data_IF_708117008996
#
_entry.id   IF_708117008996
#
_cell.length_a   1.000
_cell.length_b   1.000
_cell.length_c   1.000
_cell.angle_alpha   90.00
_cell.angle_beta   90.00
_cell.angle_gamma   90.00
#
_symmetry.space_group_name_H-M   'P 1'
#
loop_
_entity.id
_entity.type
_entity.pdbx_description
1 polymer ?
#
# COMPACT_ATOMS: atom_id res chain seq x y z
N UNK A 1 -45.42 -7.96 19.88
CA UNK A 1 -45.02 -8.21 21.65
C UNK A 1 -43.73 -7.32 22.24
N UNK A 2 -44.26 -6.41 23.44
CA UNK A 2 -43.68 -5.70 23.96
C UNK A 2 -42.83 -5.35 23.62
N UNK A 3 -42.08 -3.94 23.32
CA UNK A 3 -42.36 -2.80 24.00
C UNK A 3 -41.57 -2.65 25.46
N UNK A 4 -40.28 -1.86 25.58
CA UNK A 4 -39.86 -1.32 27.20
C UNK A 4 -39.34 -0.13 26.63
N UNK A 5 -39.68 1.37 26.73
CA UNK A 5 -38.97 2.28 26.94
C UNK A 5 -38.39 2.91 28.56
N UNK A 6 -37.60 3.34 28.89
CA UNK A 6 -36.93 3.32 30.23
C UNK A 6 -36.71 5.52 30.11
N UNK A 7 -37.86 5.85 30.39
CA UNK A 7 -37.70 7.62 30.81
C UNK A 7 -37.44 7.37 31.88
N UNK A 8 -36.24 8.69 32.99
CA UNK A 8 -35.66 8.21 34.08
C UNK A 8 -35.96 10.17 34.01
N UNK A 9 -37.15 10.36 35.33
CA UNK A 9 -37.42 11.53 35.47
C UNK A 9 -36.78 12.26 37.12
N UNK A 10 -36.81 13.43 36.82
CA UNK A 10 -36.78 14.75 37.97
C UNK A 10 -36.53 14.05 39.40
N UNK A 11 -35.22 14.31 39.80
CA UNK A 11 -35.27 14.60 41.46
C UNK A 11 -35.10 15.78 41.72
N UNK A 12 -35.69 17.14 42.44
CA UNK A 12 -34.83 18.30 42.77
C UNK A 12 -35.29 18.25 44.12
N UNK A 13 -34.37 19.21 44.70
CA UNK A 13 -34.78 20.27 45.97
C UNK A 13 -33.43 19.62 47.03
N UNK A 14 -32.56 20.16 47.26
CA UNK A 14 -31.96 20.73 48.46
C UNK A 14 -31.23 22.15 48.61
N UNK A 15 -32.18 23.00 49.42
CA UNK A 15 -31.45 24.59 49.04
C UNK A 15 -30.83 24.19 50.89
N UNK A 16 -29.36 24.79 50.60
CA UNK A 16 -28.34 24.49 51.95
C UNK A 16 -27.78 25.63 51.61
N UNK A 17 -28.39 26.68 52.37
CA UNK A 17 -28.07 28.39 52.89
C UNK A 17 -27.20 28.02 54.06
N UNK A 18 -26.05 28.23 54.25
CA UNK A 18 -25.15 28.14 55.59
C UNK A 18 -24.29 29.19 55.69
N UNK A 19 -24.18 30.17 55.88
CA UNK A 19 -23.13 31.41 55.74
C UNK A 19 -22.19 31.25 56.76
N UNK A 20 -20.60 32.13 56.32
CA UNK A 20 -19.60 32.97 57.00
C UNK A 20 -18.49 31.95 57.44
N UNK A 21 -17.39 31.98 56.44
CA UNK A 21 -15.98 32.29 56.91
C UNK A 21 -15.69 33.01 56.03
N UNK A 22 -15.23 34.29 55.76
CA UNK A 22 -14.28 35.62 55.78
C UNK A 22 -13.16 34.72 55.77
N UNK A 23 -12.42 34.79 54.90
CA UNK A 23 -10.89 34.12 54.88
C UNK A 23 -10.09 34.88 53.62
N UNK A 24 -9.86 36.61 53.60
CA UNK A 24 -9.03 37.01 52.84
C UNK A 24 -7.79 36.85 53.53
N UNK A 25 -7.07 36.05 53.35
CA UNK A 25 -5.62 35.87 53.94
C UNK A 25 -4.77 36.54 53.24
N UNK A 26 -5.04 38.41 52.99
CA UNK A 26 -4.14 39.15 52.41
C UNK A 26 -2.80 39.30 52.91
N UNK A 27 -2.01 38.89 52.09
CA UNK A 27 -0.14 38.95 52.41
C UNK A 27 0.09 39.57 51.13
N UNK A 28 -0.70 40.81 50.59
CA UNK A 28 -0.31 41.56 49.84
C UNK A 28 1.04 42.87 50.06
N UNK A 29 2.52 41.63 50.10
CA UNK A 29 3.91 42.56 49.69
C UNK A 29 3.47 43.94 48.52
N UNK A 30 3.04 45.19 49.96
CA UNK A 30 3.25 46.13 48.79
C UNK A 30 4.63 46.79 48.68
N UNK A 31 5.02 46.92 47.04
CA UNK A 31 5.94 47.43 46.66
C UNK A 31 5.92 49.23 47.08
N UNK A 32 7.21 49.67 47.30
CA UNK A 32 7.08 50.96 47.93
C UNK A 32 5.88 51.90 47.15
N UNK A 33 5.65 51.74 45.94
CA UNK A 33 4.36 52.72 45.13
C UNK A 33 3.34 52.29 45.39
N UNK A 34 2.88 51.21 46.13
CA UNK A 34 1.34 50.72 46.53
C UNK A 34 0.60 50.22 45.09
N UNK A 35 1.60 49.28 44.51
CA UNK A 35 1.24 48.46 43.52
C UNK A 35 0.92 46.99 44.40
N UNK A 36 -0.50 46.36 44.47
CA UNK A 36 0.04 44.81 44.29
C UNK A 36 0.44 44.16 43.55
N UNK A 37 1.40 43.65 44.39
CA UNK A 37 1.97 42.23 43.64
C UNK A 37 1.31 40.96 43.52
N UNK A 38 2.00 40.27 42.23
CA UNK A 38 0.83 39.16 42.14
C UNK A 38 1.21 37.79 42.94
N UNK A 39 0.51 37.05 43.24
CA UNK A 39 1.10 35.65 44.07
C UNK A 39 0.88 34.67 43.69
N UNK A 40 -0.29 34.80 42.17
CA UNK A 40 0.32 33.83 41.36
C UNK A 40 0.48 33.83 40.22
N UNK A 41 -0.15 32.73 39.14
CA UNK A 41 0.53 33.06 37.74
C UNK A 41 -0.76 33.15 37.11
N UNK A 42 -1.93 33.25 37.51
CA UNK A 42 -3.12 33.66 36.79
C UNK A 42 -3.47 34.74 37.35
N UNK A 43 -2.59 35.68 38.04
CA UNK A 43 -2.84 37.90 38.14
C UNK A 43 -2.28 37.69 37.17
N UNK A 44 -1.09 37.17 36.52
CA UNK A 44 -0.30 37.89 35.18
C UNK A 44 -0.68 37.55 33.85
N UNK A 45 -1.99 36.33 33.81
CA UNK A 45 -2.28 36.32 32.55
C UNK A 45 -3.19 37.01 32.29
N UNK A 46 -2.65 37.57 30.77
CA UNK A 46 -3.45 38.13 30.23
C UNK A 46 -4.26 38.34 29.12
N UNK A 47 -4.36 36.67 29.41
CA UNK A 47 -5.57 36.28 28.32
C UNK A 47 -5.05 35.83 26.89
N UNK A 48 -3.51 36.31 26.69
CA UNK A 48 -3.25 36.58 25.27
C UNK A 48 -2.24 34.75 25.21
N UNK A 49 -2.48 33.88 24.65
CA UNK A 49 -1.61 32.75 24.19
C UNK A 49 -0.31 33.26 23.35
N UNK A 50 -0.18 33.45 22.79
CA UNK A 50 1.08 33.50 21.63
C UNK A 50 2.18 34.14 22.71
N UNK A 51 1.93 34.83 23.29
CA UNK A 51 2.53 35.60 23.86
C UNK A 51 3.18 34.44 25.12
N UNK A 52 3.03 33.91 25.45
CA UNK A 52 2.83 32.34 26.66
C UNK A 52 2.85 32.79 27.57
N UNK A 53 2.45 32.08 28.58
CA UNK A 53 1.90 32.21 30.11
C UNK A 53 3.10 32.71 30.85
N UNK A 54 2.18 33.78 31.61
CA UNK A 54 3.33 34.61 31.96
C UNK A 54 3.12 34.23 33.51
N UNK A 55 4.64 34.73 34.97
CA UNK A 55 4.96 34.10 35.51
C UNK A 55 5.18 35.25 36.43
N UNK A 56 4.53 34.68 37.65
CA UNK A 56 4.07 35.55 39.25
C UNK A 56 5.58 35.53 39.73
N UNK A 57 6.39 36.47 39.20
CA UNK A 57 7.91 36.75 39.87
C UNK A 57 8.18 38.10 40.65
N UNK A 58 7.67 37.98 41.53
CA UNK A 58 7.93 39.73 42.25
C UNK A 58 8.93 40.40 42.38
N UNK A 59 10.09 39.45 42.14
CA UNK A 59 11.44 39.97 42.56
C UNK A 59 12.52 39.64 41.17
N UNK A 60 11.51 39.42 40.11
CA UNK A 60 12.27 39.08 38.70
C UNK A 60 13.08 40.63 37.83
N UNK A 61 13.97 39.96 37.81
CA UNK A 61 15.00 41.84 36.81
C UNK A 61 14.11 41.70 35.64
N UNK A 62 13.28 42.77 35.50
CA UNK A 62 12.39 42.90 34.26
C UNK A 62 10.93 42.43 34.24
N UNK A 63 10.36 42.42 35.03
CA UNK A 63 8.67 41.95 35.82
C UNK A 63 8.45 43.07 35.63
N UNK A 64 6.96 43.53 35.37
CA UNK A 64 6.22 44.53 35.81
C UNK A 64 6.31 45.24 37.51
N UNK A 65 5.49 46.06 37.42
CA UNK A 65 5.71 47.15 38.78
C UNK A 65 4.75 45.98 39.48
N UNK A 66 3.97 44.99 39.21
CA UNK A 66 3.07 43.92 40.05
C UNK A 66 3.57 43.00 40.36
N UNK A 67 5.01 42.60 39.57
CA UNK A 67 5.92 40.90 39.52
C UNK A 67 5.56 40.58 38.44
N UNK A 68 4.69 40.50 37.31
CA UNK A 68 4.53 39.99 36.29
C UNK A 68 5.47 40.01 35.31
N UNK A 69 6.14 38.47 35.11
CA UNK A 69 7.07 38.15 33.42
C UNK A 69 6.11 37.83 32.71
N UNK A 70 6.52 38.61 31.36
CA UNK A 70 5.88 38.09 30.69
C UNK A 70 6.59 37.10 29.74
N UNK A 71 5.45 35.66 29.49
CA UNK A 71 6.00 34.44 28.76
C UNK A 71 6.95 34.92 27.47
N UNK A 72 6.79 33.37 27.32
CA UNK A 72 8.04 32.73 26.06
C UNK A 72 6.91 32.52 24.81
N UNK A 73 6.97 33.20 24.07
CA UNK A 73 6.07 32.59 22.27
C UNK A 73 5.65 30.92 22.35
N UNK A 74 4.68 30.30 22.69
CA UNK A 74 4.41 28.80 22.40
C UNK A 74 4.79 28.05 21.29
N UNK A 75 4.21 28.66 20.19
CA UNK A 75 4.61 28.12 18.86
C UNK A 75 6.12 28.16 18.36
N UNK A 76 6.10 27.14 17.56
CA UNK A 76 7.83 26.73 16.91
C UNK A 76 8.13 28.09 16.03
N UNK A 77 9.20 27.96 15.67
CA UNK A 77 9.60 28.17 14.21
C UNK A 77 8.93 27.71 13.23
N UNK A 78 8.04 28.49 12.81
CA UNK A 78 7.35 27.81 11.64
C UNK A 78 5.65 27.67 11.39
N UNK A 79 5.31 27.98 12.47
CA UNK A 79 3.91 27.81 13.35
C UNK A 79 3.26 29.82 13.37
N UNK A 80 2.16 29.64 12.64
CA UNK A 80 1.24 30.86 13.06
C UNK A 80 0.54 30.47 14.02
N UNK A 81 0.65 31.59 15.02
CA UNK A 81 0.11 31.22 16.33
C UNK A 81 -1.23 31.99 16.04
N UNK A 82 -2.61 31.68 16.73
CA UNK A 82 -4.03 31.73 16.41
C UNK A 82 -4.64 32.19 17.91
N UNK A 83 -4.81 33.45 18.16
CA UNK A 83 -4.94 33.42 19.35
C UNK A 83 -6.57 33.51 20.15
N UNK A 84 -7.24 33.23 19.18
CA UNK A 84 -8.80 33.39 19.47
C UNK A 84 -9.22 31.62 19.41
N UNK A 85 -8.21 30.69 19.22
CA UNK A 85 -8.10 29.23 19.35
C UNK A 85 -7.19 28.85 20.26
N UNK A 86 -6.22 29.44 20.77
CA UNK A 86 -5.24 29.04 21.52
C UNK A 86 -4.84 27.90 20.86
N UNK A 87 -3.99 27.79 19.70
CA UNK A 87 -3.79 27.00 19.14
C UNK A 87 -2.54 27.35 18.08
N UNK A 88 -1.03 26.67 18.12
CA UNK A 88 -0.41 26.95 16.80
C UNK A 88 -0.70 25.96 15.83
N UNK A 89 -0.70 26.77 14.66
CA UNK A 89 -0.96 26.43 13.66
C UNK A 89 0.47 26.29 12.81
N UNK A 90 0.18 25.50 11.64
CA UNK A 90 1.58 25.32 10.69
C UNK A 90 1.52 26.41 9.92
N UNK A 91 2.32 27.25 9.47
CA UNK A 91 2.38 28.45 8.63
C UNK A 91 2.67 27.57 7.66
N UNK A 92 1.28 28.07 6.23
CA UNK A 92 1.23 27.45 5.29
C UNK A 92 2.03 28.40 4.23
N UNK A 93 3.61 28.48 3.64
CA UNK A 93 4.08 29.14 2.83
C UNK A 93 3.52 28.64 1.67
N UNK A 94 3.00 27.95 1.37
CA UNK A 94 2.10 27.83 -0.08
C UNK A 94 0.75 28.13 -0.01
N UNK A 95 0.19 27.72 -1.03
CA UNK A 95 -1.31 27.62 -1.61
C UNK A 95 -2.12 26.23 -0.41
N UNK A 96 -3.22 26.28 0.25
CA UNK A 96 -3.01 25.63 0.34
C UNK A 96 -3.94 23.82 0.35
N UNK A 97 -4.56 24.38 -0.77
CA UNK A 97 -5.24 23.29 -1.82
C UNK A 97 -4.94 24.13 -3.18
N UNK A 98 -3.84 23.90 -3.89
CA UNK A 98 -3.37 24.43 -4.93
C UNK A 98 -4.32 24.12 -6.63
N UNK A 99 -4.51 22.76 -6.96
CA UNK A 99 -5.22 22.04 -7.77
C UNK A 99 -6.83 21.85 -7.51
N UNK A 100 -7.41 22.84 -6.14
CA UNK A 100 -8.55 22.37 -6.11
C UNK A 100 -9.48 21.24 -5.85
N UNK A 101 -9.13 19.60 -5.95
CA UNK A 101 -10.22 18.85 -5.60
C UNK A 101 -10.09 18.39 -4.05
N UNK A 102 -9.75 19.38 -3.10
CA UNK A 102 -10.66 19.89 -2.16
C UNK A 102 -9.82 19.12 -0.51
N UNK A 103 -8.37 18.08 -1.29
CA UNK A 103 -7.37 17.96 -0.25
C UNK A 103 -6.48 18.65 0.02
N UNK A 104 -6.26 19.13 1.36
CA UNK A 104 -4.94 20.37 1.87
C UNK A 104 -3.38 19.58 1.14
N UNK A 105 -2.86 20.03 0.77
CA UNK A 105 -1.24 20.06 0.86
C UNK A 105 -0.81 18.85 2.22
N UNK A 106 -0.17 18.33 1.98
CA UNK A 106 0.73 17.70 2.72
C UNK A 106 1.56 18.99 4.05
N UNK A 107 2.33 19.87 3.23
CA UNK A 107 2.86 21.02 3.53
C UNK A 107 1.96 21.62 4.73
N UNK A 108 0.74 21.84 4.49
CA UNK A 108 -0.40 22.56 5.15
C UNK A 108 -0.80 21.95 6.63
N UNK A 109 -0.16 20.58 6.46
CA UNK A 109 -0.76 19.81 7.75
C UNK A 109 -1.93 18.71 7.36
N UNK A 110 -2.62 18.95 5.75
CA UNK A 110 -3.07 17.79 4.79
C UNK A 110 -2.38 17.02 4.72
N UNK A 111 -3.08 15.80 3.85
CA UNK A 111 -3.09 14.88 3.31
C UNK A 111 -2.82 14.21 1.68
N UNK A 112 -2.57 15.46 0.71
CA UNK A 112 -2.62 15.65 -0.02
C UNK A 112 -1.27 15.47 -0.74
N UNK A 113 -0.87 14.10 -1.18
CA UNK A 113 0.33 13.80 -1.89
C UNK A 113 1.07 14.36 -3.13
N UNK A 114 0.13 15.28 -3.97
CA UNK A 114 0.66 15.94 -5.03
C UNK A 114 -0.84 16.81 -5.46
N UNK A 115 -0.43 18.21 -4.15
CA UNK A 115 -1.58 19.42 -4.36
C UNK A 115 -1.23 20.32 -5.44
N UNK A 116 -0.66 19.52 -6.65
CA UNK A 116 -0.73 20.22 -7.75
C UNK A 116 -1.13 19.38 -9.11
N UNK A 117 -1.92 18.88 -8.69
CA UNK A 117 -2.19 17.24 -9.82
C UNK A 117 -3.78 17.05 -9.02
N UNK A 118 -4.85 17.46 -9.30
CA UNK A 118 -5.88 16.91 -8.92
C UNK A 118 -7.05 15.83 -9.09
N UNK A 119 -6.18 14.96 -9.62
CA UNK A 119 -6.09 13.55 -9.32
C UNK A 119 -5.59 12.54 -8.66
N UNK A 120 -4.54 13.24 -7.82
CA UNK A 120 -3.78 12.40 -6.88
C UNK A 120 -4.18 13.05 -5.26
N UNK A 121 -5.13 12.33 -4.59
CA UNK A 121 -5.66 12.98 -3.11
C UNK A 121 -6.33 11.94 -2.55
N UNK A 122 -6.36 11.66 -1.02
CA UNK A 122 -6.74 10.71 -0.48
C UNK A 122 -7.88 10.43 -1.08
N UNK A 123 -8.36 8.78 -1.02
CA UNK A 123 -9.50 8.44 -1.78
C UNK A 123 -9.94 8.55 -2.94
N UNK A 124 -8.81 9.00 -3.56
CA UNK A 124 -9.36 9.08 -5.35
C UNK A 124 -9.28 7.39 -5.77
N UNK A 125 -9.98 7.39 -6.67
CA UNK A 125 -9.46 5.98 -7.31
C UNK A 125 -8.72 5.39 -7.65
N UNK A 126 -8.14 4.82 -8.03
CA UNK A 126 -6.80 4.38 -8.73
C UNK A 126 -6.83 3.99 -10.23
N UNK A 127 -5.59 4.36 -10.38
CA UNK A 127 -5.34 4.26 -12.20
C UNK A 127 -4.37 3.74 -12.56
N UNK A 128 -4.84 2.55 -13.38
CA UNK A 128 -3.53 1.47 -13.23
C UNK A 128 -2.82 2.29 -14.29
N UNK A 129 -1.24 2.36 -14.05
CA UNK A 129 -0.19 2.78 -14.44
C UNK A 129 0.67 1.86 -14.27
N UNK A 130 2.15 1.96 -15.42
CA UNK A 130 3.17 1.43 -14.95
C UNK A 130 4.27 3.18 -14.60
N UNK A 131 3.94 4.00 -14.69
CA UNK A 131 4.46 5.37 -14.67
C UNK A 131 4.70 5.43 -12.96
N UNK A 132 3.67 4.67 -12.23
CA UNK A 132 3.65 4.51 -10.77
C UNK A 132 3.31 5.64 -9.59
N UNK A 133 2.36 6.56 -10.35
CA UNK A 133 0.97 7.32 -9.80
C UNK A 133 0.68 6.99 -8.80
N UNK A 134 0.93 7.58 -7.31
CA UNK A 134 -0.42 6.68 -6.58
C UNK A 134 -1.39 8.09 -6.10
N UNK A 135 -2.35 7.44 -6.76
CA UNK A 135 -3.68 8.73 -7.26
C UNK A 135 -4.22 8.45 -5.94
N UNK A 136 -4.76 7.85 -5.17
CA UNK A 136 -5.41 8.15 -3.48
C UNK A 136 -4.62 8.16 -2.12
N UNK A 137 -3.11 8.34 -2.78
CA UNK A 137 -1.79 8.81 -1.38
C UNK A 137 -1.78 7.56 -0.54
N UNK A 138 -2.42 6.05 -1.32
CA UNK A 138 -1.95 4.66 0.16
C UNK A 138 -1.20 4.15 -1.83
N UNK A 139 0.48 4.48 -0.74
CA UNK A 139 1.01 3.17 -1.80
C UNK A 139 0.84 1.99 -2.12
N UNK A 140 -0.50 0.95 -1.38
CA UNK A 140 -0.34 -0.15 -1.51
C UNK A 140 -2.01 -0.73 -1.88
N UNK A 141 -2.69 0.02 -2.65
CA UNK A 141 -3.81 0.34 -3.39
C UNK A 141 -3.37 0.43 -4.66
N UNK A 142 -3.55 -0.34 -5.04
CA UNK A 142 -2.90 -0.85 -6.60
C UNK A 142 -3.58 -0.08 -7.79
N UNK A 143 -5.21 -0.42 -7.49
CA UNK A 143 -6.32 -1.20 -9.10
C UNK A 143 -6.95 -1.52 -8.83
N UNK A 144 -7.89 -1.59 -9.47
CA UNK A 144 -9.14 -2.88 -8.92
C UNK A 144 -8.68 -3.97 -10.13
N UNK A 145 -9.12 -5.26 -9.15
CA UNK A 145 -9.14 -6.38 -9.26
C UNK A 145 -10.65 -6.74 -10.09
N UNK A 146 -10.10 -6.26 -11.97
CA UNK A 146 -10.97 -6.64 -13.07
C UNK A 146 -11.93 -8.30 -12.91
N UNK A 147 -11.47 -9.02 -12.51
CA UNK A 147 -12.03 -10.48 -12.88
C UNK A 147 -12.47 -11.45 -12.00
N UNK A 148 -12.35 -10.35 -10.99
CA UNK A 148 -12.36 -10.65 -9.21
C UNK A 148 -11.67 -11.79 -8.57
N UNK A 149 -10.37 -12.49 -8.91
CA UNK A 149 -9.56 -13.66 -8.74
C UNK A 149 -8.69 -13.51 -7.37
N UNK A 150 -8.95 -11.65 -6.98
CA UNK A 150 -7.94 -11.15 -5.66
C UNK A 150 -6.57 -11.19 -5.87
N UNK A 151 -6.10 -11.06 -7.19
CA UNK A 151 -4.77 -10.17 -7.68
C UNK A 151 -5.02 -9.01 -8.40
N UNK A 152 -4.04 -7.90 -8.81
CA UNK A 152 -4.76 -6.90 -9.54
C UNK A 152 -2.96 -7.17 -10.73
N UNK A 153 -3.94 -6.52 -11.73
CA UNK A 153 -2.87 -6.28 -12.67
C UNK A 153 -1.51 -5.88 -12.73
N UNK A 154 -0.24 -6.76 -13.03
CA UNK A 154 0.71 -5.86 -13.58
C UNK A 154 0.85 -5.08 -14.15
N UNK A 155 0.31 -4.18 -14.83
CA UNK A 155 -0.12 -3.06 -15.25
C UNK A 155 -0.25 -1.75 -14.36
N UNK A 156 -0.82 -2.40 -12.85
CA UNK A 156 -1.04 -0.78 -12.16
C UNK A 156 -0.09 -1.32 -10.93
N UNK A 157 0.77 -0.15 -11.13
CA UNK A 157 1.92 0.18 -9.75
C UNK A 157 1.93 1.81 -9.06
N UNK A 158 1.85 1.40 -7.88
CA UNK A 158 2.74 2.70 -6.97
C UNK A 158 3.77 3.12 -6.79
N UNK A 159 4.32 4.43 -6.51
CA UNK A 159 5.43 4.34 -6.12
C UNK A 159 5.93 4.64 -4.76
N UNK A 160 6.01 3.88 -4.23
CA UNK A 160 6.48 3.49 -2.59
C UNK A 160 7.30 4.45 -2.18
N UNK A 161 7.75 4.62 -0.81
CA UNK A 161 8.21 5.92 -0.27
C UNK A 161 10.22 6.00 -0.08
N UNK A 162 10.37 4.56 -0.54
CA UNK A 162 12.20 4.63 -0.91
C UNK A 162 12.15 4.09 -2.59
N UNK A 163 11.15 5.24 -3.44
CA UNK A 163 11.35 5.06 -4.54
C UNK A 163 11.27 3.80 -5.41
N UNK A 164 10.87 2.82 -4.69
CA UNK A 164 10.72 1.47 -5.47
C UNK A 164 9.31 1.59 -6.29
N UNK A 165 8.62 0.52 -7.31
CA UNK A 165 7.23 0.29 -7.31
C UNK A 165 6.67 -0.88 -6.37
N UNK A 166 5.71 -1.04 -6.52
CA UNK A 166 4.78 -1.82 -6.31
C UNK A 166 3.91 -1.53 -7.41
N UNK A 167 3.97 -3.16 -7.63
CA UNK A 167 3.08 -3.19 -8.24
C UNK A 167 2.23 -4.45 -8.65
N UNK A 168 0.88 -5.17 -9.32
CA UNK A 168 -0.30 -6.23 -9.25
C UNK A 168 1.20 -7.11 -9.44
N UNK A 169 0.15 -8.36 -9.26
CA UNK A 169 1.64 -9.52 -9.71
C UNK A 169 0.39 -10.74 -10.99
N UNK A 170 -0.66 -9.65 -11.66
CA UNK A 170 -1.49 -10.86 -12.16
C UNK A 170 -1.38 -10.04 -13.77
N UNK A 171 -0.72 -11.21 -14.61
CA UNK A 171 -0.48 -10.99 -15.72
C UNK A 171 -1.47 -11.29 -17.25
N UNK A 172 -3.10 -11.46 -16.42
CA UNK A 172 -4.17 -11.49 -17.12
C UNK A 172 -4.99 -10.87 -16.55
N UNK A 173 -5.69 -9.86 -15.84
CA UNK A 173 -6.77 -9.21 -14.87
C UNK A 173 -7.78 -9.24 -15.70
N UNK A 174 -7.91 -9.90 -17.06
CA UNK A 174 -9.56 -9.93 -17.88
C UNK A 174 -9.47 -11.75 -17.53
N UNK A 175 -8.97 -12.36 -16.90
CA UNK A 175 -9.34 -14.14 -16.68
C UNK A 175 -8.98 -14.06 -15.44
N UNK A 176 -9.88 -14.61 -14.95
CA UNK A 176 -9.72 -14.99 -12.98
C UNK A 176 -8.92 -16.72 -13.07
N UNK A 177 -9.05 -17.37 -14.47
CA UNK A 177 -8.33 -18.69 -14.28
C UNK A 177 -6.87 -18.60 -14.61
N UNK A 178 -6.03 -16.74 -14.58
CA UNK A 178 -5.01 -16.63 -15.34
C UNK A 178 -4.39 -15.71 -14.11
N UNK A 179 -3.64 -16.34 -13.41
CA UNK A 179 -3.10 -15.57 -12.01
C UNK A 179 -1.76 -16.35 -11.40
N UNK A 180 -0.99 -15.53 -10.11
CA UNK A 180 0.36 -16.26 -9.61
C UNK A 180 -0.54 -17.44 -8.77
N UNK A 181 -1.44 -17.66 -7.99
CA UNK A 181 -1.96 -18.65 -7.48
C UNK A 181 -2.57 -20.21 -8.37
N UNK A 182 -2.38 -20.18 -9.90
CA UNK A 182 -3.34 -20.82 -10.40
C UNK A 182 -1.85 -21.87 -10.74
N UNK A 183 -2.22 -23.35 -11.04
CA UNK A 183 -1.62 -24.34 -12.08
C UNK A 183 -1.58 -24.38 -13.34
N UNK A 184 -0.67 -24.59 -13.66
CA UNK A 184 -0.46 -24.84 -15.20
C UNK A 184 -1.36 -25.14 -16.00
N UNK A 185 -2.01 -25.40 -17.01
CA UNK A 185 -2.36 -26.01 -17.84
C UNK A 185 -1.62 -26.04 -19.05
N UNK A 186 -1.23 -27.16 -19.69
CA UNK A 186 -0.35 -27.07 -21.39
C UNK A 186 -1.67 -27.09 -22.49
N UNK A 187 -1.94 -25.80 -22.21
CA UNK A 187 -2.67 -24.28 -23.36
C UNK A 187 -1.73 -23.41 -23.81
N UNK A 188 -0.81 -23.17 -23.47
CA UNK A 188 -0.08 -22.25 -24.23
C UNK A 188 -0.26 -20.26 -23.49
N UNK A 189 -0.63 -20.40 -22.77
CA UNK A 189 -0.87 -19.79 -21.65
C UNK A 189 -0.46 -19.81 -20.28
N UNK A 190 0.71 -18.66 -19.87
CA UNK A 190 1.78 -18.52 -18.47
C UNK A 190 0.13 -18.59 -17.61
N UNK A 191 -0.29 -19.64 -17.04
CA UNK A 191 -1.58 -19.75 -15.76
C UNK A 191 -1.22 -19.47 -14.60
N UNK A 192 -0.09 -19.29 -14.63
CA UNK A 192 0.15 -18.95 -13.01
C UNK A 192 1.09 -17.47 -12.81
N UNK A 193 1.62 -16.70 -14.02
CA UNK A 193 2.10 -15.78 -14.22
C UNK A 193 3.63 -15.93 -13.79
N UNK A 194 4.34 -16.81 -13.56
CA UNK A 194 5.90 -16.83 -13.35
C UNK A 194 6.90 -16.68 -14.51
N UNK A 195 6.21 -16.33 -16.10
CA UNK A 195 7.02 -16.34 -16.67
C UNK A 195 7.43 -17.01 -18.02
N UNK A 196 6.97 -18.00 -17.44
CA UNK A 196 6.93 -19.79 -18.07
C UNK A 196 5.99 -20.07 -18.40
N UNK A 197 5.68 -20.48 -19.75
CA UNK A 197 4.32 -20.83 -20.25
C UNK A 197 4.64 -22.62 -20.51
N UNK A 198 3.46 -23.34 -20.10
CA UNK A 198 2.92 -24.80 -20.10
C UNK A 198 4.37 -25.48 -19.18
N UNK A 199 5.00 -25.02 -18.39
CA UNK A 199 6.30 -25.47 -17.20
C UNK A 199 5.54 -26.51 -16.58
N UNK A 200 6.59 -27.76 -16.50
CA UNK A 200 5.89 -29.10 -15.76
C UNK A 200 4.50 -29.73 -16.43
N UNK A 201 3.98 -29.19 -17.12
CA UNK A 201 2.78 -29.52 -17.84
C UNK A 201 3.49 -30.34 -19.14
N UNK A 202 4.12 -30.17 -19.62
CA UNK A 202 4.63 -30.73 -21.32
C UNK A 202 4.99 -32.28 -21.28
N UNK A 203 4.97 -32.61 -22.16
CA UNK A 203 5.73 -33.74 -22.40
C UNK A 203 6.76 -34.27 -23.36
N UNK A 204 7.39 -35.42 -23.26
CA UNK A 204 8.51 -35.48 -24.01
C UNK A 204 7.95 -35.86 -25.29
N UNK A 205 8.40 -35.28 -26.46
CA UNK A 205 8.43 -36.11 -27.70
C UNK A 205 9.85 -35.69 -27.77
N UNK A 206 10.35 -37.33 -28.98
CA UNK A 206 11.47 -37.71 -29.31
C UNK A 206 11.19 -37.47 -30.93
N UNK A 207 12.39 -37.22 -31.73
CA UNK A 207 12.34 -37.66 -32.62
C UNK A 207 12.15 -38.95 -33.36
N UNK A 208 11.29 -39.12 -34.27
CA UNK A 208 11.14 -40.79 -35.14
C UNK A 208 11.19 -40.56 -36.16
N UNK A 209 12.41 -41.05 -36.73
CA UNK A 209 12.75 -40.73 -38.05
C UNK A 209 12.37 -41.61 -39.29
N UNK A 210 11.82 -42.68 -38.88
CA UNK A 210 11.65 -43.70 -39.74
C UNK A 210 10.06 -44.10 -39.78
N UNK A 211 9.44 -43.39 -38.88
CA UNK A 211 7.96 -43.40 -38.91
C UNK A 211 7.10 -44.37 -38.13
N UNK A 212 7.97 -45.37 -37.29
CA UNK A 212 7.22 -46.66 -36.84
C UNK A 212 6.75 -46.14 -35.38
N UNK A 213 6.68 -44.60 -34.58
CA UNK A 213 6.27 -44.29 -33.52
C UNK A 213 7.45 -44.46 -32.14
N UNK A 214 8.62 -44.86 -32.49
CA UNK A 214 9.65 -45.20 -31.52
C UNK A 214 10.57 -44.17 -32.55
N UNK A 215 11.14 -43.44 -30.78
CA UNK A 215 12.32 -42.36 -31.27
C UNK A 215 13.81 -43.16 -30.52
N UNK A 216 14.88 -42.57 -31.22
CA UNK A 216 15.87 -43.05 -30.77
C UNK A 216 16.33 -42.68 -29.24
N UNK A 217 16.90 -43.64 -28.31
CA UNK A 217 17.79 -43.88 -27.07
C UNK A 217 18.48 -42.60 -27.13
N UNK A 218 18.76 -41.17 -26.47
CA UNK A 218 20.07 -40.21 -26.30
C UNK A 218 19.41 -39.29 -27.28
N UNK A 219 18.51 -39.46 -28.13
CA UNK A 219 17.88 -38.29 -28.24
C UNK A 219 17.49 -36.61 -27.60
N UNK A 220 17.81 -35.62 -27.84
CA UNK A 220 17.37 -34.60 -27.26
C UNK A 220 15.40 -34.77 -27.77
N UNK A 221 14.84 -35.01 -26.06
CA UNK A 221 13.57 -35.09 -26.92
C UNK A 221 13.08 -33.54 -26.60
N UNK A 222 12.22 -32.68 -27.57
CA UNK A 222 11.06 -31.50 -27.36
C UNK A 222 10.18 -31.59 -26.34
N UNK A 223 9.78 -30.54 -25.40
CA UNK A 223 8.95 -30.56 -24.54
C UNK A 223 7.28 -30.00 -25.34
N UNK A 224 6.41 -30.20 -25.48
CA UNK A 224 5.18 -29.80 -25.60
C UNK A 224 4.03 -30.51 -25.26
N UNK A 225 2.85 -29.82 -25.57
CA UNK A 225 1.58 -30.33 -24.88
C UNK A 225 1.20 -31.41 -25.89
N UNK A 226 1.48 -31.30 -26.91
CA UNK A 226 0.86 -32.51 -28.09
C UNK A 226 2.30 -32.81 -28.87
N UNK A 227 2.13 -34.26 -29.42
CA UNK A 227 2.98 -34.09 -30.43
C UNK A 227 3.03 -33.39 -31.19
N UNK A 228 4.23 -32.34 -31.59
CA UNK A 228 4.73 -31.53 -32.70
C UNK A 228 4.22 -31.77 -34.45
N UNK A 229 3.77 -31.22 -34.46
CA UNK A 229 3.04 -30.98 -36.07
C UNK A 229 4.33 -31.13 -36.94
N UNK A 230 4.92 -32.10 -38.29
CA UNK A 230 5.64 -32.25 -38.82
C UNK A 230 7.14 -32.83 -38.25
N UNK A 231 7.98 -33.25 -39.64
CA UNK A 231 9.02 -33.83 -39.23
C UNK A 231 10.50 -32.82 -38.49
N UNK A 232 11.08 -33.98 -37.43
CA UNK A 232 11.85 -33.38 -36.59
C UNK A 232 13.06 -32.93 -37.52
N UNK A 233 13.49 -32.01 -37.10
CA UNK A 233 14.89 -31.20 -37.69
C UNK A 233 16.26 -32.56 -38.02
N UNK A 234 16.54 -33.32 -39.16
CA UNK A 234 17.60 -33.83 -39.25
C UNK A 234 17.01 -35.37 -39.66
N UNK A 235 15.60 -35.61 -39.81
CA UNK A 235 15.50 -36.67 -40.64
C UNK A 235 15.35 -36.30 -41.86
N UNK A 236 15.50 -37.08 -43.10
CA UNK A 236 15.50 -37.04 -44.19
C UNK A 236 14.55 -37.76 -44.92
N UNK A 237 13.28 -38.56 -44.19
CA UNK A 237 12.79 -40.38 -44.29
C UNK A 237 11.50 -39.30 -44.46
N UNK A 238 10.28 -39.75 -45.29
CA UNK A 238 9.10 -39.59 -45.59
C UNK A 238 8.25 -40.74 -44.79
N UNK A 239 7.90 -39.71 -43.80
CA UNK A 239 6.90 -40.45 -42.63
C UNK A 239 7.37 -40.11 -41.16
N UNK A 240 8.19 -39.17 -41.04
CA UNK A 240 9.37 -38.81 -40.07
C UNK A 240 8.46 -38.46 -39.18
N UNK A 241 8.16 -38.29 -38.08
CA UNK A 241 7.24 -37.79 -36.76
C UNK A 241 7.90 -37.89 -35.61
N UNK A 242 7.23 -37.93 -34.39
CA UNK A 242 7.84 -37.39 -32.72
C UNK A 242 6.88 -38.78 -31.91
N UNK A 243 7.82 -39.49 -31.12
CA UNK A 243 7.29 -40.19 -30.25
C UNK A 243 7.05 -40.17 -28.78
N UNK A 244 6.73 -40.78 -28.04
CA UNK A 244 6.70 -40.33 -26.68
C UNK A 244 7.67 -41.48 -26.06
N UNK A 245 7.70 -42.42 -26.75
CA UNK A 245 9.43 -42.76 -26.44
C UNK A 245 10.12 -43.07 -26.94
N UNK A 246 11.42 -43.54 -26.50
CA UNK A 246 12.72 -43.44 -26.95
C UNK A 246 13.52 -44.23 -27.13
N UNK A 247 12.96 -45.30 -27.40
CA UNK A 247 13.48 -47.10 -27.18
C UNK A 247 13.57 -47.49 -28.58
N UNK A 248 14.01 -46.71 -29.34
CA UNK A 248 14.39 -47.39 -30.89
C UNK A 248 15.55 -47.41 -31.00
N UNK A 249 16.63 -48.97 -30.95
CA UNK A 249 17.80 -48.84 -31.44
C UNK A 249 18.10 -48.65 -32.35
N UNK A 250 17.28 -48.50 -33.76
CA UNK A 250 17.74 -48.10 -35.23
C UNK A 250 16.82 -46.86 -35.69
N UNK A 251 16.68 -45.71 -35.09
CA UNK A 251 15.71 -44.60 -35.95
C UNK A 251 15.66 -44.61 -37.13
N UNK A 252 16.42 -45.43 -38.03
CA UNK A 252 16.56 -45.55 -39.10
C UNK A 252 15.77 -46.33 -40.07
N UNK A 253 15.49 -47.38 -39.62
CA UNK A 253 14.59 -48.25 -39.98
C UNK A 253 13.73 -48.87 -38.96
N UNK A 254 12.35 -48.72 -39.99
CA UNK A 254 10.91 -49.09 -39.34
C UNK A 254 10.57 -50.28 -38.95
N UNK A 255 11.55 -51.40 -38.96
CA UNK A 255 11.37 -52.86 -38.78
C UNK A 255 12.25 -52.78 -37.60
N UNK A 256 12.80 -52.24 -36.94
CA UNK A 256 13.60 -52.45 -35.66
C UNK A 256 13.34 -51.80 -34.81
N UNK A 257 12.54 -52.22 -34.29
CA UNK A 257 11.91 -51.17 -32.49
C UNK A 257 11.47 -52.32 -31.83
N UNK A 258 11.01 -52.04 -30.66
CA UNK A 258 10.41 -52.56 -29.14
C UNK A 258 8.84 -52.82 -29.53
N UNK A 259 8.43 -52.98 -30.88
CA UNK A 259 6.55 -53.33 -31.09
C UNK A 259 7.62 -54.35 -32.09
N UNK A 260 8.13 -54.63 -33.00
CA UNK A 260 8.31 -55.13 -34.36
C UNK A 260 8.44 -56.85 -33.55
N UNK A 261 8.29 -57.98 -34.25
CA UNK A 261 8.30 -59.18 -34.09
C UNK A 261 9.98 -59.17 -34.02
N UNK A 262 10.51 -60.16 -33.17
CA UNK A 262 12.28 -60.44 -33.36
C UNK A 262 12.16 -61.36 -34.09
N UNK A 263 13.01 -61.62 -34.82
CA UNK A 263 13.79 -62.49 -35.55
C UNK A 263 14.86 -62.59 -35.34
N UNK A 264 15.41 -63.90 -35.03
CA UNK A 264 16.87 -64.30 -34.87
C UNK A 264 17.79 -64.16 -36.16
N UNK A 265 18.39 -63.00 -36.51
CA UNK A 265 19.09 -62.81 -37.34
C UNK A 265 20.35 -61.98 -36.89
N UNK A 266 20.19 -61.39 -35.61
CA UNK A 266 21.28 -60.92 -34.51
C UNK A 266 21.13 -59.05 -35.18
N UNK A 267 20.37 -58.82 -35.48
CA UNK A 267 20.00 -57.03 -35.73
C UNK A 267 19.30 -56.16 -34.51
N UNK A 268 18.59 -56.81 -33.82
CA UNK A 268 18.15 -56.49 -32.24
C UNK A 268 18.99 -56.68 -30.81
#
# INVERSE_FOLDING_TARGET
>A
MTASRLASPYLSLALAVLSLALGCGDDGGTDPDGAVLCTDDSMCDDGIFCNGAELCRPDAPGGSPTGCVAGTAVCASGERCEEASETCLPSCEVETDSDRDGADAIACGGDDCDDGDPNRYPGNPETCDLAGRDEDCDPTTLGPDIDTDGYVSTQCCNTQTDGSLLCGDDCNDATSGVNPGQVEACNRIDDNCNGSVDEDVQQRFYPDCDGDDFGAPGSTPMLACAAPVGDPEGCDTAGAGWADANTDCDDTDPTINPGATEICDGVD
#
